data_IF_406782143060
#
_entry.id   IF_406782143060
#
_cell.length_a   1.000
_cell.length_b   1.000
_cell.length_c   1.000
_cell.angle_alpha   90.00
_cell.angle_beta   90.00
_cell.angle_gamma   90.00
#
_symmetry.space_group_name_H-M   'P 1'
#
loop_
_entity.id
_entity.type
_entity.pdbx_description
1 polymer ?
#
# COMPACT_ATOMS: atom_id res chain seq x y z
N UNK A 1 -18.35 -3.29 10.97
CA UNK A 1 -18.41 -2.89 9.88
C UNK A 1 -16.82 -3.36 9.06
N UNK A 2 -16.93 -3.66 8.28
CA UNK A 2 -15.17 -4.36 7.38
C UNK A 2 -15.20 -2.99 6.57
N UNK A 3 -13.79 -2.23 6.94
CA UNK A 3 -12.93 -1.74 5.64
C UNK A 3 -12.13 -2.53 4.53
N UNK A 4 -11.80 -2.65 3.93
CA UNK A 4 -11.49 -3.18 3.26
C UNK A 4 -10.53 -2.83 1.29
N UNK A 5 -11.13 -3.07 0.46
CA UNK A 5 -10.33 -3.01 -0.83
C UNK A 5 -8.77 -3.54 -1.02
N UNK A 6 -8.26 -4.63 -0.04
CA UNK A 6 -7.28 -5.34 -0.03
C UNK A 6 -7.55 -6.82 -0.35
N UNK A 7 -6.60 -7.91 -0.57
CA UNK A 7 -6.78 -8.78 0.16
C UNK A 7 -6.78 -9.74 1.22
N UNK A 8 -6.30 -8.72 2.40
CA UNK A 8 -7.02 -9.17 3.86
C UNK A 8 -8.66 -8.53 3.75
N UNK A 9 -8.43 -7.91 3.07
CA UNK A 9 -10.33 -7.55 3.53
C UNK A 9 -10.85 -8.63 2.36
N UNK A 10 -10.58 -9.46 1.53
CA UNK A 10 -11.29 -10.24 1.12
C UNK A 10 -11.40 -11.47 1.88
N UNK A 11 -10.20 -11.77 2.36
CA UNK A 11 -10.20 -12.47 3.24
C UNK A 11 -11.19 -12.61 4.77
N UNK A 12 -11.34 -11.23 4.86
CA UNK A 12 -12.61 -10.84 6.75
C UNK A 12 -13.37 -11.36 5.83
N UNK A 13 -13.85 -10.74 4.92
CA UNK A 13 -15.05 -11.22 4.14
C UNK A 13 -15.50 -12.91 4.24
N UNK A 14 -14.64 -13.37 3.24
CA UNK A 14 -14.83 -14.80 3.59
C UNK A 14 -15.02 -15.12 4.68
N UNK A 15 -14.10 -14.92 6.22
CA UNK A 15 -14.41 -15.59 7.20
C UNK A 15 -15.76 -15.09 7.96
N UNK A 16 -15.95 -14.04 7.67
CA UNK A 16 -17.59 -13.65 8.34
C UNK A 16 -18.56 -14.07 7.32
N UNK A 17 -18.71 -14.43 5.75
CA UNK A 17 -19.62 -15.55 5.39
C UNK A 17 -19.64 -16.66 5.97
N UNK A 18 -18.17 -17.73 5.96
CA UNK A 18 -17.88 -18.57 6.58
C UNK A 18 -19.08 -19.05 8.13
N UNK A 19 -18.96 -17.80 8.58
CA UNK A 19 -19.08 -17.73 9.57
C UNK A 19 -20.60 -17.55 9.93
N UNK A 20 -21.45 -17.20 9.03
CA UNK A 20 -22.86 -16.67 8.79
C UNK A 20 -23.05 -15.08 9.51
N UNK A 21 -22.42 -14.16 9.78
CA UNK A 21 -22.19 -12.99 9.87
C UNK A 21 -22.85 -11.89 9.31
N UNK A 22 -23.84 -11.22 9.76
CA UNK A 22 -24.21 -10.06 9.11
C UNK A 22 -23.04 -9.11 9.02
N UNK A 23 -23.05 -8.30 8.37
CA UNK A 23 -21.59 -6.98 7.99
C UNK A 23 -21.85 -6.14 7.18
N UNK A 24 -21.44 -5.09 7.12
CA UNK A 24 -20.96 -4.10 5.84
C UNK A 24 -20.02 -3.96 5.45
N UNK A 25 -19.13 -3.80 4.38
CA UNK A 25 -17.95 -4.36 3.77
C UNK A 25 -18.12 -2.85 2.84
N UNK A 26 -16.92 -1.81 3.80
CA UNK A 26 -16.71 -0.67 3.07
C UNK A 26 -15.70 -0.63 1.97
N UNK A 27 -15.83 0.29 0.62
CA UNK A 27 -14.32 0.12 0.00
C UNK A 27 -14.50 1.62 -0.80
N UNK A 28 -13.23 2.17 -0.68
CA UNK A 28 -13.32 3.83 -1.82
C UNK A 28 -14.20 3.43 -3.02
N UNK A 29 -13.47 2.50 -3.56
CA UNK A 29 -14.06 2.60 -4.98
C UNK A 29 -14.71 0.91 -5.44
N UNK A 30 -15.38 0.89 -6.36
CA UNK A 30 -15.95 -0.59 -6.99
C UNK A 30 -14.18 -0.86 -7.53
N UNK A 31 -13.32 -0.79 -7.72
CA UNK A 31 -12.34 -1.25 -8.11
C UNK A 31 -12.01 -3.04 -7.96
N UNK A 32 -12.27 -3.20 -6.67
CA UNK A 32 -12.86 -4.56 -6.28
C UNK A 32 -13.67 -5.27 -6.04
N UNK A 33 -13.74 -6.74 -6.85
CA UNK A 33 -14.85 -7.67 -7.10
C UNK A 33 -14.67 -8.29 -5.89
N UNK A 34 -15.77 -8.12 -4.76
CA UNK A 34 -15.68 -9.21 -3.71
C UNK A 34 -17.05 -9.72 -3.75
N UNK A 35 -17.99 -10.95 -3.56
CA UNK A 35 -18.69 -11.37 -2.90
C UNK A 35 -19.55 -11.21 -2.03
N UNK A 36 -20.50 -10.42 -1.47
CA UNK A 36 -20.93 -10.30 0.36
C UNK A 36 -22.27 -11.45 0.48
N UNK A 37 -21.78 -12.48 1.04
CA UNK A 37 -22.82 -13.57 0.77
C UNK A 37 -24.29 -12.92 2.10
N UNK A 38 -22.92 -12.68 3.09
CA UNK A 38 -24.30 -12.18 4.07
C UNK A 38 -23.58 -10.10 4.47
N UNK A 39 -23.06 -10.05 3.60
CA UNK A 39 -22.62 -8.63 3.77
C UNK A 39 -23.43 -7.82 2.67
N UNK A 40 -23.56 -6.57 3.23
CA UNK A 40 -24.13 -5.08 2.38
C UNK A 40 -22.65 -4.28 1.80
N UNK A 41 -22.57 -4.43 0.39
CA UNK A 41 -21.22 -3.81 0.28
C UNK A 41 -21.26 -1.74 0.30
N UNK A 42 -20.44 -1.40 0.76
CA UNK A 42 -20.74 0.08 1.25
C UNK A 42 -19.44 0.41 -0.43
N UNK A 43 -19.93 1.67 -0.72
CA UNK A 43 -18.78 2.21 -2.10
C UNK A 43 -18.79 3.98 -1.41
N UNK A 44 -17.31 4.47 -1.49
CA UNK A 44 -17.49 5.74 -1.21
C UNK A 44 -16.24 5.92 0.20
N UNK A 45 -15.12 6.87 0.21
CA UNK A 45 -14.69 7.54 1.62
C UNK A 45 -15.88 7.64 2.75
N UNK A 46 -15.49 7.29 3.90
CA UNK A 46 -16.00 7.81 5.17
C UNK A 46 -15.27 8.83 6.13
N UNK A 47 -15.90 9.81 6.49
CA UNK A 47 -15.30 10.67 6.75
C UNK A 47 -15.46 10.01 8.80
N UNK A 48 -14.54 11.11 9.60
CA UNK A 48 -15.16 10.20 11.14
C UNK A 48 -16.52 10.33 11.20
N UNK A 49 -17.19 11.58 11.22
CA UNK A 49 -18.24 11.69 12.05
C UNK A 49 -19.51 10.73 10.94
N UNK A 50 -19.73 10.48 9.65
CA UNK A 50 -20.23 9.49 8.59
C UNK A 50 -20.06 8.37 9.11
N UNK A 51 -19.04 7.88 9.41
CA UNK A 51 -18.37 6.84 10.64
C UNK A 51 -19.03 6.19 11.48
N UNK A 52 -19.43 6.82 12.10
CA UNK A 52 -20.19 7.29 13.85
C UNK A 52 -21.70 7.69 13.39
N UNK A 53 -22.00 8.24 12.97
CA UNK A 53 -23.55 8.18 12.21
C UNK A 53 -23.96 6.52 11.84
N UNK A 54 -23.21 6.31 10.55
CA UNK A 54 -23.56 5.30 10.53
C UNK A 54 -23.68 3.65 11.19
N UNK A 55 -22.40 3.99 11.92
CA UNK A 55 -22.23 2.83 13.51
C UNK A 55 -23.59 2.72 14.37
N UNK A 56 -24.10 4.29 14.76
CA UNK A 56 -25.01 4.44 15.69
C UNK A 56 -26.34 4.27 15.02
N UNK A 57 -26.62 3.99 13.56
CA UNK A 57 -27.32 3.96 13.05
C UNK A 57 -27.83 2.67 12.88
N UNK A 58 -26.59 1.95 12.48
CA UNK A 58 -26.81 0.16 11.75
C UNK A 58 -26.55 -0.56 13.49
N UNK A 59 -26.52 -0.25 14.64
CA UNK A 59 -26.09 -0.93 15.55
C UNK A 59 -24.35 -1.55 15.28
N UNK A 60 -23.60 -1.14 15.05
CA UNK A 60 -22.60 -1.27 14.48
C UNK A 60 -21.78 -1.61 16.01
N UNK A 61 -21.23 -2.84 16.46
CA UNK A 61 -20.53 -2.81 17.22
C UNK A 61 -18.97 -3.51 17.31
N UNK A 62 -18.27 -3.60 16.05
CA UNK A 62 -17.01 -4.14 15.92
C UNK A 62 -16.98 -3.59 14.51
N UNK A 63 -15.31 -2.41 14.56
CA UNK A 63 -14.71 -1.84 13.23
C UNK A 63 -13.67 -3.12 13.00
N UNK A 64 -13.45 -3.95 11.85
CA UNK A 64 -12.31 -4.41 11.36
C UNK A 64 -11.83 -3.75 10.19
N UNK A 65 -10.75 -3.26 10.38
CA UNK A 65 -9.22 -2.60 9.35
C UNK A 65 -8.95 -3.75 8.77
N UNK A 66 -9.19 -3.91 7.77
CA UNK A 66 -8.48 -5.02 6.64
C UNK A 66 -8.27 -3.58 5.56
N UNK A 67 -8.03 -2.25 5.58
CA UNK A 67 -7.59 -1.35 4.90
C UNK A 67 -6.33 -1.49 4.11
N UNK A 68 -6.09 -0.92 3.32
CA UNK A 68 -4.70 -1.21 2.73
C UNK A 68 -3.63 -0.43 3.90
N UNK A 69 -2.45 -1.16 3.98
CA UNK A 69 -1.26 -0.53 4.93
C UNK A 69 -1.00 0.87 4.74
N UNK A 70 -0.64 1.56 3.69
CA UNK A 70 -0.43 2.67 3.82
C UNK A 70 -2.02 3.42 3.15
N UNK A 71 -3.75 3.52 3.90
CA UNK A 71 -4.45 4.48 4.16
C UNK A 71 -4.56 5.68 5.32
N UNK A 72 -3.07 5.84 5.23
CA UNK A 72 -3.10 6.58 6.84
C UNK A 72 -4.48 7.31 7.60
N UNK A 73 -5.16 7.90 6.90
CA UNK A 73 -5.87 8.93 6.83
C UNK A 73 -7.41 7.74 7.59
N UNK A 74 -7.55 6.83 6.74
CA UNK A 74 -8.38 5.82 7.16
C UNK A 74 -8.13 5.35 8.68
N UNK A 75 -7.04 4.60 8.89
CA UNK A 75 -6.58 4.11 9.87
C UNK A 75 -7.13 4.91 11.61
N UNK A 76 -6.50 6.17 10.77
CA UNK A 76 -6.80 7.16 12.21
C UNK A 76 -8.05 7.44 12.28
N UNK A 77 -9.18 7.41 11.24
CA UNK A 77 -10.35 8.02 11.06
C UNK A 77 -11.23 6.88 11.90
N UNK A 78 -10.79 5.54 11.21
CA UNK A 78 -11.12 3.74 12.21
C UNK A 78 -11.18 4.45 13.84
N UNK A 79 -9.90 4.55 14.09
CA UNK A 79 -9.32 4.85 15.51
C UNK A 79 -10.19 5.78 16.21
N UNK A 80 -10.72 7.03 15.88
CA UNK A 80 -11.08 7.67 16.14
C UNK A 80 -12.56 7.70 16.52
N UNK A 81 -13.31 6.79 15.25
CA UNK A 81 -14.69 6.71 15.52
C UNK A 81 -14.73 5.55 16.70
N UNK A 82 -14.21 4.57 16.65
CA UNK A 82 -13.93 3.65 17.36
C UNK A 82 -14.09 4.05 19.13
N UNK A 83 -13.12 4.99 19.50
CA UNK A 83 -12.73 5.74 20.53
C UNK A 83 -13.99 6.60 20.82
N UNK A 84 -14.67 7.06 20.03
CA UNK A 84 -15.96 7.80 20.40
C UNK A 84 -17.12 6.80 20.52
N UNK A 85 -17.38 6.15 20.12
CA UNK A 85 -18.09 4.67 19.95
C UNK A 85 -18.11 4.11 21.23
N UNK A 86 -17.03 3.83 21.63
CA UNK A 86 -16.61 3.11 22.47
C UNK A 86 -16.86 1.47 22.42
N UNK A 87 -16.47 0.87 20.68
CA UNK A 87 -16.74 0.08 20.37
C UNK A 87 -15.07 -0.33 20.30
N UNK A 88 -14.82 -2.28 19.75
CA UNK A 88 -13.33 -2.78 19.79
C UNK A 88 -13.00 -2.18 18.09
N UNK A 89 -11.78 -2.36 17.89
CA UNK A 89 -11.28 -1.99 16.64
C UNK A 89 -10.30 -3.70 16.19
N UNK A 90 -10.45 -4.69 15.49
CA UNK A 90 -9.62 -5.49 15.17
C UNK A 90 -8.60 -4.95 13.76
N UNK A 91 -7.46 -5.05 14.03
CA UNK A 91 -6.83 -4.81 12.81
C UNK A 91 -6.10 -5.96 11.53
N UNK A 92 -6.55 -5.74 10.80
CA UNK A 92 -6.03 -7.24 10.24
C UNK A 92 -5.02 -7.10 9.36
N UNK A 93 -4.04 -6.98 9.92
CA UNK A 93 -2.62 -6.52 9.01
C UNK A 93 -1.82 -8.10 8.52
N UNK A 94 -1.53 -7.31 7.27
CA UNK A 94 -0.38 -8.32 6.44
C UNK A 94 0.97 -8.96 7.28
N UNK A 95 1.12 -10.37 6.81
CA UNK A 95 2.40 -11.07 7.37
C UNK A 95 2.91 -10.90 6.35
N UNK A 96 4.52 -9.83 6.69
CA UNK A 96 5.52 -9.76 6.12
C UNK A 96 6.96 -10.57 6.11
N UNK A 97 7.28 -11.27 4.76
CA UNK A 97 8.56 -12.03 4.98
C UNK A 97 9.77 -10.97 6.17
N UNK A 98 10.76 -12.09 6.39
CA UNK A 98 11.73 -11.38 6.91
C UNK A 98 12.46 -10.39 6.17
N UNK A 99 12.89 -9.32 6.92
CA UNK A 99 13.96 -8.03 5.65
C UNK A 99 15.29 -8.74 4.87
N UNK A 100 15.55 -9.00 3.73
CA UNK A 100 16.27 -9.15 3.32
C UNK A 100 17.89 -8.30 3.22
N UNK A 101 19.15 -8.83 3.71
CA UNK A 101 20.15 -8.05 4.41
C UNK A 101 20.40 -7.41 3.38
N UNK A 102 20.38 -8.03 1.80
CA UNK A 102 20.65 -7.14 1.12
C UNK A 102 20.23 -5.95 0.19
N UNK A 103 19.09 -5.77 0.57
CA UNK A 103 18.29 -4.38 0.23
C UNK A 103 18.58 -3.50 1.45
N UNK A 104 18.53 -2.15 0.88
CA UNK A 104 18.92 -1.18 1.81
C UNK A 104 17.18 -0.60 2.10
N UNK A 105 16.67 -0.68 3.61
CA UNK A 105 15.46 -0.37 3.96
C UNK A 105 15.46 0.95 4.83
N UNK A 106 14.41 1.49 4.49
CA UNK A 106 14.60 3.08 4.75
C UNK A 106 12.68 2.66 5.67
N UNK A 107 12.52 3.46 6.26
CA UNK A 107 11.43 4.17 7.26
C UNK A 107 10.42 4.85 6.60
N UNK A 108 11.27 5.62 6.17
CA UNK A 108 10.33 6.63 5.39
C UNK A 108 11.52 7.30 3.59
N UNK A 109 10.09 7.69 3.30
CA UNK A 109 10.57 8.50 1.78
C UNK A 109 11.57 9.48 1.90
N UNK A 110 11.40 10.34 3.36
CA UNK A 110 12.53 11.80 3.34
C UNK A 110 13.74 10.94 3.44
N UNK A 111 13.82 9.73 4.36
CA UNK A 111 15.27 8.83 5.13
C UNK A 111 15.75 8.08 3.83
N UNK A 112 15.01 7.80 2.48
CA UNK A 112 15.60 7.46 1.22
C UNK A 112 16.19 8.34 0.54
N UNK A 113 15.28 9.55 0.62
CA UNK A 113 15.71 10.89 -0.63
C UNK A 113 17.18 10.88 -0.06
N UNK A 114 17.13 11.09 1.42
CA UNK A 114 18.72 11.57 2.05
C UNK A 114 20.04 10.56 1.84
N UNK A 115 19.52 9.14 1.60
CA UNK A 115 20.34 8.37 1.79
C UNK A 115 20.83 7.92 -0.07
N UNK A 116 19.82 8.43 -1.16
CA UNK A 116 19.76 8.67 -1.89
C UNK A 116 21.20 9.35 -2.58
N UNK A 117 20.57 10.75 -2.20
CA UNK A 117 22.00 11.56 -2.17
C UNK A 117 22.87 11.44 -1.19
N UNK A 118 23.20 11.08 -0.78
CA UNK A 118 24.35 10.59 0.05
C UNK A 118 25.40 9.31 -0.61
N UNK A 119 24.41 8.24 -1.49
CA UNK A 119 25.02 7.57 -2.21
C UNK A 119 25.38 7.98 -3.42
N UNK A 120 25.09 9.21 -3.62
CA UNK A 120 25.54 9.88 -4.93
C UNK A 120 24.45 9.03 -6.25
N UNK A 121 23.62 8.29 -6.26
CA UNK A 121 22.35 8.02 -7.00
C UNK A 121 21.92 9.03 -7.48
N UNK A 122 22.03 8.85 -9.03
CA UNK A 122 21.80 10.16 -10.03
C UNK A 122 20.69 9.30 -10.78
N UNK A 123 20.46 8.30 -11.21
CA UNK A 123 19.05 7.69 -11.61
C UNK A 123 18.38 6.47 -11.36
N UNK A 124 17.26 7.12 -10.92
CA UNK A 124 16.25 6.19 -9.94
C UNK A 124 15.22 5.64 -10.76
N UNK A 125 14.41 4.51 -10.67
CA UNK A 125 13.49 3.86 -11.27
C UNK A 125 12.82 3.57 -9.75
N UNK A 126 11.51 4.20 -9.36
CA UNK A 126 10.75 4.38 -8.25
C UNK A 126 9.37 3.41 -9.30
N UNK A 127 9.65 2.15 -8.14
CA UNK A 127 8.34 1.06 -8.79
C UNK A 127 6.94 1.25 -7.20
N UNK A 128 6.86 2.58 -6.94
CA UNK A 128 6.01 2.25 -5.45
C UNK A 128 4.65 3.52 -5.74
N UNK A 129 4.22 3.72 -7.14
CA UNK A 129 2.91 4.26 -7.99
C UNK A 129 2.75 5.66 -7.52
N UNK A 130 1.92 6.44 -8.00
CA UNK A 130 1.67 8.02 -8.27
C UNK A 130 1.39 8.03 -7.04
N UNK A 131 1.04 8.34 -6.16
CA UNK A 131 0.75 8.63 -4.51
C UNK A 131 2.42 8.77 -4.11
N UNK A 132 3.07 8.41 -4.20
CA UNK A 132 4.50 8.69 -3.76
C UNK A 132 5.37 9.49 -4.85
N UNK A 133 5.14 9.62 -5.68
CA UNK A 133 5.37 11.34 -6.41
C UNK A 133 5.73 12.75 -5.42
N UNK A 134 5.25 13.24 -4.99
CA UNK A 134 5.20 14.42 -3.97
C UNK A 134 6.30 13.55 -3.04
N UNK A 135 6.31 12.43 -2.33
CA UNK A 135 6.93 12.38 -1.01
C UNK A 135 8.88 11.92 -1.54
N UNK A 136 8.83 11.47 -2.91
CA UNK A 136 10.45 12.19 -3.58
C UNK A 136 10.70 13.24 -4.28
N UNK A 137 9.61 14.25 -3.95
CA UNK A 137 9.83 15.80 -4.70
C UNK A 137 11.45 16.14 -4.78
N UNK A 138 12.23 15.89 -3.51
CA UNK A 138 13.08 16.35 -2.96
C UNK A 138 14.24 15.99 -3.77
N UNK A 139 14.18 14.36 -4.44
CA UNK A 139 15.33 14.03 -5.10
C UNK A 139 14.63 14.16 -7.07
N UNK A 140 13.61 13.95 -7.14
CA UNK A 140 13.60 14.45 -8.24
C UNK A 140 13.49 15.29 -9.27
N UNK A 141 13.38 16.02 -8.55
CA UNK A 141 13.57 18.12 -8.72
C UNK A 141 15.02 18.33 -9.26
N UNK A 142 16.08 17.34 -8.87
CA UNK A 142 17.72 17.92 -9.02
C UNK A 142 17.73 16.39 -9.51
N UNK A 143 17.22 14.99 -9.83
CA UNK A 143 18.02 14.14 -10.58
C UNK A 143 16.43 13.49 -11.07
N UNK A 144 17.43 12.64 -12.12
CA UNK A 144 16.21 11.28 -13.18
C UNK A 144 15.52 10.62 -11.87
N UNK A 145 14.72 10.72 -12.34
CA UNK A 145 13.52 9.99 -11.93
C UNK A 145 12.44 9.51 -12.72
N UNK A 146 12.23 7.82 -12.89
CA UNK A 146 10.88 7.54 -13.47
C UNK A 146 9.88 6.55 -12.80
N UNK A 147 8.94 7.14 -13.12
CA UNK A 147 7.85 6.63 -12.17
C UNK A 147 7.54 5.35 -13.08
N UNK A 148 6.93 3.76 -12.30
CA UNK A 148 5.82 3.40 -12.98
C UNK A 148 5.11 3.31 -12.13
N UNK A 149 3.44 3.35 -12.87
CA UNK A 149 2.08 3.64 -12.14
C UNK A 149 1.25 2.87 -13.23
N UNK A 150 0.39 2.69 -12.94
CA UNK A 150 -1.12 2.08 -13.18
C UNK A 150 -1.50 2.98 -14.63
N UNK A 151 -1.77 2.33 -15.79
CA UNK A 151 -1.78 3.10 -16.58
C UNK A 151 -3.58 2.92 -16.65
N UNK A 152 -3.87 4.33 -15.41
CA UNK A 152 -5.09 5.08 -15.49
C UNK A 152 -5.41 6.83 -15.89
N UNK A 153 -6.64 6.87 -16.22
CA UNK A 153 -6.22 8.40 -16.07
C UNK A 153 -6.00 8.93 -14.92
N UNK A 154 -6.77 8.66 -13.74
CA UNK A 154 -6.30 9.35 -12.70
C UNK A 154 -4.75 9.09 -12.41
N UNK A 155 -3.95 8.21 -12.74
CA UNK A 155 -2.67 8.08 -12.56
C UNK A 155 -2.01 9.59 -13.34
N UNK A 156 -2.56 9.88 -14.34
CA UNK A 156 -2.00 10.79 -14.92
C UNK A 156 -1.79 12.25 -15.05
N UNK A 157 -3.55 12.51 -14.12
CA UNK A 157 -3.72 13.85 -13.50
C UNK A 157 -3.34 14.04 -12.34
N UNK A 158 -3.19 12.63 -11.15
CA UNK A 158 -2.27 13.18 -10.02
C UNK A 158 -0.89 12.87 -10.11
N UNK A 159 -0.41 12.65 -10.90
CA UNK A 159 1.12 13.01 -11.44
C UNK A 159 1.41 14.48 -12.06
N UNK A 160 0.54 14.96 -12.91
CA UNK A 160 0.24 16.16 -13.44
C UNK A 160 0.11 17.54 -12.26
N UNK A 161 -0.97 16.89 -11.13
CA UNK A 161 -1.08 18.07 -10.40
C UNK A 161 0.21 17.95 -9.34
N UNK A 162 1.37 16.86 -9.23
CA UNK A 162 2.35 17.08 -8.49
C UNK A 162 3.43 17.89 -9.26
N UNK A 163 3.12 17.92 -10.29
CA UNK A 163 4.05 18.84 -11.14
C UNK A 163 5.34 17.81 -11.83
N UNK A 164 5.06 16.48 -11.88
CA UNK A 164 5.83 15.61 -12.28
C UNK A 164 5.63 15.37 -14.15
N UNK A 165 7.14 15.15 -14.60
CA UNK A 165 7.13 15.15 -16.18
C UNK A 165 6.35 14.11 -16.67
N UNK A 166 5.47 14.44 -17.57
CA UNK A 166 4.48 13.21 -18.10
C UNK A 166 5.31 12.12 -18.72
N UNK A 167 6.94 12.76 -19.63
CA UNK A 167 7.48 11.36 -20.10
C UNK A 167 8.59 11.00 -19.32
N UNK A 168 8.40 11.19 -18.20
CA UNK A 168 9.44 10.31 -17.07
C UNK A 168 8.48 9.10 -16.27
N UNK A 169 6.54 9.40 -16.84
CA UNK A 169 6.40 8.10 -16.25
C UNK A 169 6.28 6.74 -17.24
N UNK A 170 5.84 5.56 -16.44
CA UNK A 170 6.25 4.56 -16.83
C UNK A 170 4.92 3.61 -16.56
N UNK A 171 3.99 3.51 -17.97
CA UNK A 171 3.09 2.72 -17.30
C UNK A 171 3.29 1.24 -17.74
N UNK A 172 2.30 0.27 -16.03
CA UNK A 172 2.45 -0.78 -16.16
C UNK A 172 1.78 -1.47 -17.22
N UNK A 173 2.07 -2.36 -17.77
CA UNK A 173 1.65 -3.17 -18.93
C UNK A 173 1.85 -4.73 -18.47
N UNK A 174 0.92 -5.78 -17.99
CA UNK A 174 0.85 -6.80 -17.87
C UNK A 174 1.43 -8.07 -18.73
N UNK A 175 2.48 -8.62 -18.43
CA UNK A 175 3.42 -9.25 -19.60
C UNK A 175 4.19 -9.08 -20.00
N UNK A 176 4.74 -7.40 -19.79
CA UNK A 176 5.82 -6.78 -20.36
C UNK A 176 6.91 -7.12 -19.29
N UNK A 177 8.12 -7.73 -19.86
CA UNK A 177 9.95 -8.23 -18.90
C UNK A 177 10.13 -6.77 -18.41
N UNK A 178 10.27 -6.80 -17.17
CA UNK A 178 11.17 -5.54 -16.11
C UNK A 178 12.25 -5.75 -16.59
N UNK A 179 12.95 -6.78 -17.05
CA UNK A 179 14.12 -6.66 -17.56
C UNK A 179 14.45 -5.44 -19.06
N UNK A 180 13.75 -5.67 -19.81
CA UNK A 180 13.30 -4.84 -20.80
C UNK A 180 13.86 -3.43 -20.30
N UNK A 181 12.94 -3.32 -19.48
CA UNK A 181 13.08 -1.34 -18.91
C UNK A 181 14.63 -1.08 -18.17
N UNK A 182 15.00 -1.99 -17.61
CA UNK A 182 16.17 -1.96 -16.73
C UNK A 182 17.05 -1.75 -17.68
N UNK A 183 16.92 -2.68 -18.83
CA UNK A 183 18.30 -2.20 -19.62
C UNK A 183 18.18 -1.20 -20.52
N UNK A 184 17.23 -0.36 -20.69
CA UNK A 184 16.39 0.44 -21.41
C UNK A 184 17.05 1.55 -20.50
N UNK A 185 17.01 1.82 -18.92
CA UNK A 185 16.62 3.06 -18.38
C UNK A 185 17.72 3.18 -17.41
N UNK A 186 18.30 2.14 -17.24
CA UNK A 186 19.85 1.54 -16.53
C UNK A 186 19.91 2.57 -15.48
N UNK A 187 19.02 2.61 -14.36
CA UNK A 187 18.84 3.26 -13.37
C UNK A 187 20.10 2.77 -12.08
N UNK A 188 20.49 3.71 -11.48
CA UNK A 188 21.46 3.36 -10.35
C UNK A 188 21.32 2.76 -8.95
N UNK A 189 19.60 2.82 -8.92
CA UNK A 189 18.90 2.09 -7.94
C UNK A 189 17.21 1.81 -8.33
N UNK A 190 16.76 1.19 -7.62
CA UNK A 190 15.43 0.53 -7.68
C UNK A 190 14.60 1.21 -6.41
N UNK A 191 13.84 1.90 -6.18
CA UNK A 191 13.01 2.08 -5.26
C UNK A 191 11.64 1.74 -5.05
N UNK A 192 10.98 0.90 -3.78
CA UNK A 192 9.61 0.19 -4.31
C UNK A 192 9.24 0.06 -2.58
N UNK A 193 8.09 -0.34 -2.66
CA UNK A 193 7.59 -0.07 -0.86
C UNK A 193 7.20 -1.41 -0.56
N UNK A 194 7.51 -2.03 0.55
CA UNK A 194 7.37 -3.33 1.37
C UNK A 194 5.30 -3.32 0.82
N UNK A 195 5.55 -3.86 0.17
CA UNK A 195 3.68 -4.45 -0.19
C UNK A 195 2.89 -5.84 0.03
N UNK A 196 3.84 -6.58 0.37
CA UNK A 196 3.34 -7.81 0.51
C UNK A 196 3.41 -8.59 -0.68
N UNK A 197 2.67 -9.64 -0.41
CA UNK A 197 2.49 -10.84 -1.78
C UNK A 197 1.56 -9.93 -2.63
N UNK A 198 0.33 -9.48 -2.56
CA UNK A 198 -0.41 -8.73 -3.06
C UNK A 198 -0.05 -7.08 -3.95
N UNK A 199 1.20 -6.63 -3.52
CA UNK A 199 1.82 -5.84 -4.25
C UNK A 199 2.67 -6.45 -5.39
N UNK A 200 2.82 -7.42 -5.42
CA UNK A 200 4.05 -8.13 -6.22
C UNK A 200 5.23 -7.29 -5.37
N UNK A 201 5.39 -8.04 -4.49
CA UNK A 201 6.60 -7.16 -3.46
C UNK A 201 7.91 -7.92 -3.65
N UNK A 202 7.69 -9.67 -3.88
CA UNK A 202 8.93 -10.80 -4.58
C UNK A 202 9.30 -10.07 -5.78
N UNK A 203 8.20 -10.48 -6.99
CA UNK A 203 8.64 -10.04 -8.07
C UNK A 203 9.63 -8.43 -8.79
N UNK A 204 9.03 -7.41 -7.74
CA UNK A 204 9.83 -6.13 -7.87
C UNK A 204 11.12 -6.36 -7.33
N UNK A 205 11.47 -7.20 -6.10
CA UNK A 205 12.64 -7.63 -5.39
C UNK A 205 13.70 -8.56 -6.63
N UNK A 206 13.18 -9.47 -7.03
CA UNK A 206 13.85 -10.66 -7.85
C UNK A 206 14.12 -9.82 -9.22
N UNK A 207 13.50 -8.77 -9.58
CA UNK A 207 14.15 -7.97 -10.51
C UNK A 207 15.67 -7.03 -10.76
N UNK A 208 15.97 -7.52 -9.68
CA UNK A 208 17.19 -6.80 -9.05
C UNK A 208 18.38 -8.03 -9.38
N UNK A 209 18.05 -9.01 -9.73
CA UNK A 209 18.52 -10.26 -9.73
C UNK A 209 19.01 -11.13 -10.89
N UNK A 210 18.22 -10.95 -11.94
CA UNK A 210 17.43 -11.03 -13.14
C UNK A 210 18.40 -9.82 -14.31
N UNK A 211 18.33 -8.45 -13.85
CA UNK A 211 20.09 -7.47 -13.81
C UNK A 211 21.40 -7.65 -14.33
N UNK A 212 21.22 -8.15 -12.62
CA UNK A 212 22.79 -8.56 -12.49
C UNK A 212 23.81 -9.53 -12.67
N UNK A 213 23.11 -10.18 -13.56
CA UNK A 213 24.55 -11.21 -13.94
C UNK A 213 25.27 -11.48 -14.84
N UNK A 214 25.15 -10.10 -15.74
CA UNK A 214 26.30 -9.36 -16.75
C UNK A 214 27.30 -9.08 -15.50
N UNK A 215 28.74 -9.07 -15.78
CA UNK A 215 29.61 -8.42 -14.52
C UNK A 215 30.35 -7.21 -14.82
N UNK A 216 29.81 -6.52 -15.52
CA UNK A 216 30.17 -5.14 -16.29
C UNK A 216 29.56 -4.16 -15.90
N UNK A 217 28.25 -3.69 -15.51
CA UNK A 217 27.71 -2.57 -15.50
C UNK A 217 26.93 -2.49 -14.24
N UNK A 218 26.88 -1.08 -13.87
CA UNK A 218 27.20 -1.02 -11.89
C UNK A 218 25.62 -1.34 -11.19
N UNK A 219 25.51 -2.33 -10.24
CA UNK A 219 24.41 -2.46 -9.62
C UNK A 219 23.69 -1.54 -9.15
N UNK A 220 22.46 -1.67 -9.86
CA UNK A 220 21.42 -1.24 -9.46
C UNK A 220 20.89 -1.82 -7.33
N UNK A 221 20.98 -0.81 -6.96
CA UNK A 221 20.93 -1.07 -5.24
C UNK A 221 19.26 -0.86 -5.10
N UNK A 222 18.50 -2.23 -4.80
CA UNK A 222 17.08 -2.09 -4.26
C UNK A 222 17.19 -0.84 -2.58
N UNK A 223 16.40 -0.25 -2.76
CA UNK A 223 15.45 0.39 -2.15
C UNK A 223 14.04 -0.13 -1.55
N UNK A 224 13.70 0.29 -0.43
CA UNK A 224 12.40 -0.15 0.37
C UNK A 224 12.06 0.54 1.53
N UNK A 225 11.19 1.37 1.24
CA UNK A 225 10.46 2.40 2.20
C UNK A 225 9.60 1.55 2.69
N UNK A 226 9.12 1.53 4.30
CA UNK A 226 8.46 1.39 5.19
C UNK A 226 7.78 2.71 5.67
N UNK A 227 6.71 2.89 5.81
CA UNK A 227 5.78 4.45 6.55
C UNK A 227 6.08 3.40 7.74
N UNK A 228 6.97 3.69 9.00
CA UNK A 228 7.06 3.74 10.26
C UNK A 228 6.02 4.22 11.00
N UNK A 229 5.25 5.52 10.93
CA UNK A 229 4.12 6.40 11.47
C UNK A 229 3.26 5.27 11.55
N UNK A 230 3.03 4.28 11.74
CA UNK A 230 1.63 3.15 11.53
C UNK A 230 2.03 2.34 13.01
N UNK A 231 2.88 2.58 14.12
CA UNK A 231 2.88 1.74 15.02
C UNK A 231 2.05 2.52 16.23
N UNK A 232 0.27 2.71 15.84
CA UNK A 232 -0.34 3.02 16.63
C UNK A 232 -0.14 1.65 17.88
N UNK A 233 -0.11 2.29 19.20
CA UNK A 233 -0.09 1.94 20.11
C UNK A 233 -1.47 1.05 20.42
N UNK A 234 -1.47 -0.39 19.59
CA UNK A 234 -2.14 -0.93 19.78
C UNK A 234 -2.74 -1.75 20.91
N UNK A 235 -3.70 -1.11 21.74
CA UNK A 235 -4.48 -2.35 22.76
C UNK A 235 -4.90 -3.20 22.02
N UNK A 236 -4.36 -4.40 22.21
CA UNK A 236 -4.85 -5.64 21.35
C UNK A 236 -4.68 -6.47 20.46
N UNK A 237 -3.19 -7.43 20.19
CA UNK A 237 -3.61 -7.76 19.12
C UNK A 237 -4.18 -9.16 19.35
N UNK A 238 -5.31 -9.06 18.49
CA UNK A 238 -6.16 -9.95 18.33
C UNK A 238 -6.47 -10.78 17.19
N UNK A 239 -5.84 -11.89 16.70
CA UNK A 239 -5.70 -12.94 15.32
C UNK A 239 -6.75 -13.28 15.05
N UNK A 240 -7.46 -13.41 14.14
CA UNK A 240 -8.82 -13.36 12.86
C UNK A 240 -9.38 -14.53 13.83
N UNK A 241 -8.76 -15.63 14.11
CA UNK A 241 -8.76 -16.40 15.27
C UNK A 241 -9.85 -16.56 16.31
N UNK A 242 -9.30 -15.11 16.77
CA UNK A 242 -10.32 -15.15 18.33
C UNK A 242 -11.79 -13.75 18.04
N UNK A 243 -12.11 -13.66 16.59
CA UNK A 243 -13.31 -12.95 16.39
C UNK A 243 -14.44 -13.84 16.81
N UNK A 244 -14.06 -15.33 15.86
CA UNK A 244 -15.19 -15.99 16.62
C UNK A 244 -15.63 -16.29 17.70
N UNK A 245 -14.51 -16.20 19.17
CA UNK A 245 -14.79 -16.83 20.43
C UNK A 245 -15.89 -15.32 20.97
N UNK A 246 -16.12 -13.96 20.45
CA UNK A 246 -16.60 -12.98 21.15
C UNK A 246 -18.16 -12.81 20.46
N UNK A 247 -18.85 -13.36 19.28
CA UNK A 247 -19.93 -13.80 19.39
C UNK A 247 -20.56 -14.99 19.62
#
# INVERSE_FOLDING_TARGET
LVFGGTTEGRAAVETLDEAGQTYYYSTRGNGQQVECIHGIRLVGAMEVKEMIDFCREHGIQLLVDAAHPFAEQLHKNIGQAAEELNIPVVRYERIYPPRDPDLIWCDSYAEACVWLKNQGIRNLLALSGVQTIPKLKAYWLENPCWFRVLDRPESRQLALKYGFPAGKLIFWEEGKEERELLLQLRPDAILTKESGRSGYFREKVEIRYSGCRDQTSGIARGILCRNREQRFAAPHRTSVARILSIA
#
